data_IF_835421510004
#
_entry.id   IF_835421510004
#
_cell.length_a   1.000
_cell.length_b   1.000
_cell.length_c   1.000
_cell.angle_alpha   90.00
_cell.angle_beta   90.00
_cell.angle_gamma   90.00
#
_symmetry.space_group_name_H-M   'P 1'
#
loop_
_entity.id
_entity.type
_entity.pdbx_description
1 polymer ?
#
# COMPACT_ATOMS: atom_id res chain seq x y z
N UNK A 1 10.72 9.70 -21.80
CA UNK A 1 9.55 9.14 -20.96
C UNK A 1 8.69 8.98 -21.17
N UNK A 2 8.04 7.99 -21.45
CA UNK A 2 6.13 8.20 -21.22
C UNK A 2 5.75 8.02 -19.70
N UNK A 3 4.60 8.46 -19.57
CA UNK A 3 3.53 8.50 -18.68
C UNK A 3 3.55 7.29 -17.96
N UNK A 4 3.60 6.23 -18.53
CA UNK A 4 3.57 4.81 -18.01
C UNK A 4 4.81 4.47 -17.38
N UNK A 5 6.07 4.39 -18.06
CA UNK A 5 7.72 4.29 -17.96
C UNK A 5 7.81 4.81 -16.63
N UNK A 6 7.45 6.36 -16.24
CA UNK A 6 7.27 7.01 -15.16
C UNK A 6 6.69 6.80 -14.04
N UNK A 7 5.49 6.41 -14.09
CA UNK A 7 4.79 5.98 -12.41
C UNK A 7 4.96 4.57 -12.29
N UNK A 8 5.34 3.97 -13.82
CA UNK A 8 5.56 2.32 -13.82
C UNK A 8 6.43 1.90 -14.09
N UNK A 9 7.90 2.29 -13.58
CA UNK A 9 9.02 1.90 -14.85
C UNK A 9 9.20 0.28 -14.68
N UNK A 10 10.11 -0.09 -15.57
CA UNK A 10 10.34 -2.17 -15.98
C UNK A 10 10.60 -2.57 -14.30
N UNK A 11 11.58 -2.13 -13.79
CA UNK A 11 11.48 -2.98 -12.58
C UNK A 11 10.32 -2.99 -11.51
N UNK A 12 9.49 -1.78 -11.39
CA UNK A 12 8.41 -1.70 -10.85
C UNK A 12 7.34 -2.66 -11.27
N UNK A 13 7.35 -3.35 -13.08
CA UNK A 13 6.57 -3.88 -13.08
C UNK A 13 6.83 -5.31 -13.39
N UNK A 14 7.69 -5.47 -13.25
CA UNK A 14 8.08 -7.13 -13.27
C UNK A 14 8.04 -7.65 -12.15
N UNK A 15 8.24 -6.71 -10.54
CA UNK A 15 7.83 -7.28 -9.38
C UNK A 15 6.25 -7.40 -9.33
N UNK A 16 5.35 -6.56 -10.26
CA UNK A 16 3.98 -6.51 -9.93
C UNK A 16 3.35 -8.10 -10.71
N UNK A 17 3.99 -7.93 -11.55
CA UNK A 17 3.70 -9.53 -12.84
C UNK A 17 3.96 -10.75 -11.77
N UNK A 18 4.72 -10.63 -10.47
CA UNK A 18 4.96 -11.61 -9.53
C UNK A 18 3.37 -12.15 -8.57
N UNK A 19 2.90 -10.97 -8.45
CA UNK A 19 1.86 -10.75 -7.47
C UNK A 19 0.80 -10.35 -8.22
N UNK A 20 -0.05 -10.20 -9.10
CA UNK A 20 -1.03 -9.93 -10.14
C UNK A 20 -1.49 -11.61 -10.36
N UNK A 21 -2.91 -11.55 -9.77
CA UNK A 21 -3.71 -12.50 -10.35
C UNK A 21 -3.60 -12.96 -12.00
N UNK A 22 -3.56 -13.86 -12.15
CA UNK A 22 -4.34 -14.44 -13.83
C UNK A 22 -5.70 -14.06 -14.40
N UNK A 23 -5.20 -13.05 -15.77
CA UNK A 23 -6.49 -12.81 -16.07
C UNK A 23 -7.67 -13.84 -16.54
N UNK A 24 -8.49 -13.79 -15.31
CA UNK A 24 -10.17 -15.02 -15.77
C UNK A 24 -10.13 -14.66 -17.35
N UNK A 25 -10.14 -16.43 -17.68
CA UNK A 25 -10.56 -16.88 -18.63
C UNK A 25 -12.26 -16.76 -18.76
N UNK A 26 -12.41 -16.49 -20.27
CA UNK A 26 -14.01 -16.58 -20.62
C UNK A 26 -14.22 -17.85 -21.16
N UNK A 27 -14.78 -18.91 -20.78
CA UNK A 27 -15.24 -20.17 -21.19
C UNK A 27 -15.70 -19.65 -22.69
N UNK A 28 -16.64 -19.13 -22.59
CA UNK A 28 -17.80 -18.76 -23.71
C UNK A 28 -16.45 -17.87 -25.06
N UNK A 29 -15.66 -17.62 -24.61
CA UNK A 29 -15.17 -16.65 -25.96
C UNK A 29 -15.89 -14.99 -25.92
N UNK A 30 -15.34 -14.49 -26.60
CA UNK A 30 -15.93 -13.16 -26.36
C UNK A 30 -15.75 -12.02 -25.56
N UNK A 31 -16.30 -10.78 -26.21
CA UNK A 31 -16.20 -9.58 -25.50
C UNK A 31 -15.14 -8.83 -26.19
N UNK A 32 -15.16 -7.32 -25.05
CA UNK A 32 -13.84 -6.33 -25.54
C UNK A 32 -13.12 -6.42 -24.31
N UNK A 33 -11.58 -7.09 -25.77
CA UNK A 33 -10.47 -7.33 -24.89
C UNK A 33 -10.10 -6.41 -23.70
N UNK A 34 -9.66 -7.25 -22.08
CA UNK A 34 -9.53 -6.19 -21.44
C UNK A 34 -8.63 -5.37 -21.14
N UNK A 35 -8.18 -4.36 -20.94
CA UNK A 35 -6.63 -3.64 -20.78
C UNK A 35 -5.85 -4.20 -20.25
N UNK A 36 -4.30 -3.62 -20.44
CA UNK A 36 -3.11 -4.82 -19.96
C UNK A 36 -3.05 -3.96 -18.49
N UNK A 37 -2.17 -4.88 -17.46
CA UNK A 37 -2.25 -4.65 -16.39
C UNK A 37 -1.48 -3.50 -16.11
N UNK A 38 -0.98 -3.12 -17.12
CA UNK A 38 0.76 -2.46 -16.54
C UNK A 38 -0.52 -0.40 -17.10
N UNK A 39 -0.94 -0.37 -17.84
CA UNK A 39 -1.80 0.51 -18.07
C UNK A 39 -3.22 0.48 -17.09
N UNK A 40 -3.73 -0.16 -16.46
CA UNK A 40 -4.22 0.03 -15.33
C UNK A 40 -3.93 0.17 -14.04
N UNK A 41 -2.81 -0.61 -13.97
CA UNK A 41 -1.49 -0.18 -12.91
C UNK A 41 -1.00 0.98 -12.77
N UNK A 42 -0.89 1.80 -13.88
CA UNK A 42 -0.56 3.14 -14.14
C UNK A 42 -1.63 4.13 -14.00
N UNK A 43 -2.53 3.84 -14.03
CA UNK A 43 -4.07 4.64 -13.80
C UNK A 43 -4.52 4.53 -12.37
N UNK A 44 -4.26 3.57 -12.43
CA UNK A 44 -4.04 3.56 -10.27
C UNK A 44 -3.26 4.59 -9.30
N UNK A 45 -1.69 3.68 -9.89
CA UNK A 45 -0.14 5.07 -9.38
C UNK A 45 -1.06 6.48 -9.87
N UNK A 46 -1.01 6.61 -10.73
CA UNK A 46 -1.58 8.27 -11.00
C UNK A 46 -2.80 8.83 -9.72
N UNK A 47 -4.08 8.02 -9.53
CA UNK A 47 -4.82 8.15 -8.88
C UNK A 47 -4.18 8.61 -7.30
N UNK A 48 -3.37 7.71 -6.87
CA UNK A 48 -2.74 7.65 -6.16
C UNK A 48 -1.65 8.63 -5.12
N UNK A 49 -1.49 8.83 -6.52
CA UNK A 49 -0.62 9.93 -6.61
C UNK A 49 -0.70 11.65 -6.60
N UNK A 50 -1.56 11.84 -7.98
CA UNK A 50 -2.31 12.89 -8.07
C UNK A 50 -3.64 13.41 -7.19
N UNK A 51 -4.44 12.24 -6.47
CA UNK A 51 -4.94 12.66 -5.63
C UNK A 51 -6.70 13.23 -6.27
N UNK A 52 -6.09 12.55 -7.86
CA UNK A 52 -7.74 12.61 -8.65
C UNK A 52 -9.14 11.78 -8.21
N UNK A 53 -10.16 12.19 -8.44
CA UNK A 53 -10.84 10.99 -8.33
C UNK A 53 -11.02 10.20 -9.99
N UNK A 54 -11.24 8.82 -9.10
CA UNK A 54 -11.28 7.79 -10.48
C UNK A 54 -12.38 8.56 -12.20
N UNK A 55 -13.32 9.46 -11.48
CA UNK A 55 -13.48 10.03 -12.87
C UNK A 55 -12.98 11.06 -13.56
N UNK A 56 -11.80 11.68 -12.75
CA UNK A 56 -11.14 12.82 -13.07
C UNK A 56 -9.57 11.76 -14.04
N UNK A 57 -9.69 11.15 -14.18
CA UNK A 57 -8.63 10.28 -15.04
C UNK A 57 -8.80 10.40 -16.14
N UNK A 58 -7.46 11.11 -16.51
CA UNK A 58 -7.10 11.43 -18.31
C UNK A 58 -7.82 10.70 -19.10
N UNK A 59 -8.85 10.08 -19.81
CA UNK A 59 -9.09 9.22 -20.80
C UNK A 59 -8.11 9.81 -21.93
N UNK A 60 -7.95 10.69 -22.35
CA UNK A 60 -6.59 11.04 -23.65
C UNK A 60 -5.62 10.07 -23.45
N UNK A 61 -4.91 10.07 -21.75
CA UNK A 61 -4.02 9.78 -21.75
C UNK A 61 -4.09 8.80 -21.25
N UNK A 62 -5.09 7.31 -20.87
CA UNK A 62 -4.88 6.25 -20.42
C UNK A 62 -5.74 5.31 -21.17
N UNK A 63 -5.54 4.59 -21.28
CA UNK A 63 -6.57 3.51 -22.38
C UNK A 63 -7.35 3.15 -21.16
N UNK A 64 -7.17 2.70 -19.81
CA UNK A 64 -8.62 2.25 -19.13
C UNK A 64 -9.25 3.66 -18.89
N UNK A 65 -10.77 3.40 -18.34
CA UNK A 65 -11.65 4.14 -18.19
C UNK A 65 -11.33 4.12 -16.40
N UNK A 66 -11.54 5.27 -15.47
CA UNK A 66 -11.60 5.24 -14.40
C UNK A 66 -12.58 3.90 -13.83
N UNK A 67 -13.38 4.22 -14.04
CA UNK A 67 -14.39 2.68 -13.66
C UNK A 67 -13.67 1.42 -13.94
N UNK A 68 -12.64 1.14 -14.75
CA UNK A 68 -12.22 -0.16 -14.92
C UNK A 68 -10.82 0.22 -13.83
N UNK A 69 -10.48 0.89 -13.80
CA UNK A 69 -9.05 0.95 -12.66
C UNK A 69 -9.76 0.62 -11.78
N UNK A 70 -10.88 1.67 -11.11
CA UNK A 70 -11.29 0.99 -9.90
C UNK A 70 -11.83 -0.39 -9.60
N UNK A 71 -11.94 -1.19 -10.51
CA UNK A 71 -12.79 -2.15 -10.37
C UNK A 71 -11.38 -3.12 -10.52
N UNK A 72 -10.35 -3.20 -11.41
CA UNK A 72 -9.33 -3.73 -10.93
C UNK A 72 -8.50 -3.78 -9.79
N UNK A 73 -8.81 -1.88 -9.14
CA UNK A 73 -8.23 -1.77 -7.91
C UNK A 73 -8.70 -2.89 -6.66
N UNK A 74 -10.07 -3.02 -6.82
CA UNK A 74 -11.00 -3.61 -5.98
C UNK A 74 -10.46 -5.26 -5.93
N UNK A 75 -10.63 -5.90 -7.57
CA UNK A 75 -9.88 -6.97 -7.76
C UNK A 75 -8.49 -7.32 -7.08
N UNK A 76 -7.65 -6.75 -7.38
CA UNK A 76 -6.36 -6.68 -6.73
C UNK A 76 -5.64 -6.79 -5.26
N UNK A 77 -6.95 -5.76 -4.48
CA UNK A 77 -7.32 -5.63 -2.66
C UNK A 77 -7.70 -6.94 -2.81
N UNK A 78 -8.58 -7.67 -3.08
CA UNK A 78 -9.45 -8.70 -2.51
C UNK A 78 -8.10 -9.87 -2.65
N UNK A 79 -7.19 -9.94 -4.00
CA UNK A 79 -6.23 -10.72 -4.20
C UNK A 79 -5.18 -10.31 -3.31
N UNK A 80 -5.10 -9.44 -2.14
CA UNK A 80 -3.86 -9.01 -1.87
C UNK A 80 -3.12 -8.47 -2.11
N UNK A 81 -2.93 -7.90 -3.85
CA UNK A 81 -1.90 -8.05 -4.89
C UNK A 81 -0.73 -6.53 -3.87
N UNK A 82 -1.11 -5.49 -3.05
CA UNK A 82 -0.74 -4.83 -2.81
C UNK A 82 0.00 -5.19 -1.66
N UNK A 83 -0.11 -5.90 -0.73
CA UNK A 83 0.75 -6.43 0.27
C UNK A 83 1.63 -7.71 -0.13
N UNK A 84 1.43 -8.22 -1.24
CA UNK A 84 2.88 -9.25 -1.86
C UNK A 84 3.22 -8.27 -2.56
N UNK A 85 2.99 -6.92 -3.11
CA UNK A 85 4.06 -6.36 -3.79
C UNK A 85 4.67 -5.34 -2.95
N UNK A 86 4.70 -4.68 -2.01
CA UNK A 86 5.28 -4.03 -0.70
C UNK A 86 5.98 -4.85 -0.43
N UNK A 87 5.58 -6.27 0.01
CA UNK A 87 6.82 -7.56 0.46
C UNK A 87 7.95 -7.45 -0.41
N UNK A 88 7.87 -7.73 -1.89
CA UNK A 88 8.93 -7.45 -2.79
C UNK A 88 9.69 -6.24 -2.96
N UNK A 89 8.82 -5.42 -3.12
CA UNK A 89 9.81 -4.10 -3.21
C UNK A 89 10.86 -3.91 -1.62
N UNK A 90 10.23 -4.31 -0.47
CA UNK A 90 10.94 -4.99 0.56
C UNK A 90 12.31 -5.23 0.41
N UNK A 91 12.01 -6.59 -0.20
CA UNK A 91 12.72 -8.03 -0.32
C UNK A 91 13.66 -6.95 -1.39
N UNK A 92 13.70 -6.64 -2.09
CA UNK A 92 14.38 -6.04 -3.32
C UNK A 92 15.37 -5.46 -2.87
N UNK A 93 15.18 -4.17 -2.21
CA UNK A 93 15.96 -2.93 -1.38
C UNK A 93 16.50 -3.53 -0.41
N UNK A 94 16.02 -4.50 0.40
CA UNK A 94 16.78 -4.94 1.49
C UNK A 94 18.00 -6.20 0.85
N UNK A 95 17.85 -6.23 -0.31
CA UNK A 95 18.57 -7.21 -0.76
C UNK A 95 19.90 -6.61 -1.35
N UNK A 96 19.37 -5.51 -2.59
CA UNK A 96 20.43 -4.26 -2.14
C UNK A 96 21.29 -3.66 -1.09
N UNK A 97 20.23 -3.71 0.15
CA UNK A 97 21.18 -3.02 1.26
C UNK A 97 21.01 -1.50 1.74
N UNK A 98 19.99 -1.34 0.84
CA UNK A 98 19.19 0.12 0.64
C UNK A 98 18.26 0.68 1.74
N UNK A 99 17.73 -0.48 2.58
CA UNK A 99 16.62 0.29 3.82
C UNK A 99 18.16 0.50 4.58
N UNK A 100 17.95 1.46 5.21
CA UNK A 100 18.36 2.20 6.91
C UNK A 100 17.62 1.65 8.10
N UNK A 101 17.90 0.66 8.72
CA UNK A 101 17.24 -0.08 9.74
C UNK A 101 18.54 0.84 10.93
N UNK A 102 18.90 1.59 10.51
CA UNK A 102 19.82 2.38 12.16
C UNK A 102 18.86 3.30 12.74
N UNK A 103 17.62 3.64 12.65
CA UNK A 103 16.05 3.93 13.12
C UNK A 103 15.38 4.10 12.11
N UNK A 104 14.13 3.82 13.13
CA UNK A 104 12.66 3.72 12.44
C UNK A 104 12.20 4.72 13.11
N UNK A 105 10.63 5.00 12.66
CA UNK A 105 9.57 5.75 13.77
C UNK A 105 8.42 5.38 13.06
N UNK A 106 7.56 5.28 14.40
CA UNK A 106 5.86 4.51 14.36
C UNK A 106 5.03 6.15 14.59
N UNK A 107 4.42 5.96 13.65
CA UNK A 107 3.46 7.17 14.06
C UNK A 107 1.95 6.88 13.56
N UNK A 108 0.74 7.46 14.03
CA UNK A 108 -0.43 7.11 13.06
C UNK A 108 -0.91 8.51 12.44
N UNK A 109 -1.71 8.54 11.81
CA UNK A 109 -3.04 9.69 11.57
C UNK A 109 -4.56 9.06 11.30
N UNK A 110 -5.41 10.07 11.62
CA UNK A 110 -6.56 9.75 12.00
C UNK A 110 -7.64 10.14 10.64
N UNK A 111 -8.31 9.39 9.79
CA UNK A 111 -9.44 9.43 8.68
C UNK A 111 -10.40 9.83 9.07
N UNK A 112 -11.31 9.95 8.41
CA UNK A 112 -12.71 9.57 8.51
C UNK A 112 -13.05 8.75 7.34
N UNK A 113 -14.32 7.75 8.58
CA UNK A 113 -14.51 6.71 7.75
C UNK A 113 -15.99 6.92 7.05
N UNK A 114 -16.28 7.69 6.17
CA UNK A 114 -17.32 8.35 5.72
C UNK A 114 -18.60 6.78 5.16
N UNK A 115 -17.80 5.45 4.96
CA UNK A 115 -18.76 4.20 4.46
C UNK A 115 -18.75 3.76 5.41
N UNK A 116 -18.11 4.18 6.53
CA UNK A 116 -17.93 2.89 8.29
C UNK A 116 -17.12 1.58 7.86
N UNK A 117 -16.97 0.77 8.28
CA UNK A 117 -16.18 -0.34 8.37
C UNK A 117 -15.69 -1.17 9.63
N UNK A 118 -15.43 -2.10 9.27
CA UNK A 118 -15.10 -2.92 10.43
C UNK A 118 -14.25 -2.54 11.57
N UNK A 119 -12.88 -1.82 11.11
CA UNK A 119 -11.97 -1.18 11.27
C UNK A 119 -12.40 0.47 12.04
N UNK A 120 -13.86 0.81 12.31
CA UNK A 120 -13.87 1.87 12.38
C UNK A 120 -14.20 2.29 13.52
N UNK A 121 -13.98 3.40 14.27
CA UNK A 121 -14.85 3.30 15.60
C UNK A 121 -15.13 4.97 15.87
N UNK A 122 -15.49 5.75 16.78
CA UNK A 122 -15.64 6.73 17.20
C UNK A 122 -14.63 7.82 17.08
N UNK A 123 -14.32 8.97 16.76
CA UNK A 123 -13.03 9.32 16.69
C UNK A 123 -12.96 10.53 18.10
N UNK A 124 -12.37 10.26 18.94
CA UNK A 124 -12.23 11.12 20.00
C UNK A 124 -11.83 13.19 19.86
N UNK A 125 -11.53 13.05 18.66
CA UNK A 125 -11.11 14.03 18.17
C UNK A 125 -11.64 14.86 16.99
N UNK A 126 -12.81 14.26 16.47
CA UNK A 126 -14.04 14.72 15.89
C UNK A 126 -15.17 14.08 16.09
N UNK A 127 -15.79 14.68 17.43
CA UNK A 127 -16.92 14.41 17.83
C UNK A 127 -17.73 13.06 17.90
N UNK A 128 -16.67 12.39 17.87
CA UNK A 128 -18.04 10.94 17.81
C UNK A 128 -17.70 10.23 16.48
N UNK A 129 -17.37 11.37 15.25
CA UNK A 129 -17.58 10.68 14.12
C UNK A 129 -17.40 10.08 13.63
N UNK A 130 -17.49 8.50 13.32
CA UNK A 130 -16.30 7.31 12.86
C UNK A 130 -15.55 8.02 12.00
N UNK A 131 -14.62 7.12 12.38
CA UNK A 131 -13.12 7.40 11.71
C UNK A 131 -12.22 6.04 11.88
N UNK A 132 -11.24 6.02 11.00
CA UNK A 132 -9.88 5.08 11.54
C UNK A 132 -8.70 5.74 11.99
N UNK A 133 -7.49 5.24 12.19
CA UNK A 133 -6.15 5.33 12.18
C UNK A 133 -5.05 4.04 11.42
N UNK A 134 -4.77 5.04 10.13
CA UNK A 134 -3.45 4.33 9.96
C UNK A 134 -2.78 4.69 10.61
N UNK A 135 -1.57 3.48 11.36
CA UNK A 135 -0.19 3.58 11.79
C UNK A 135 0.93 2.58 10.42
N UNK A 136 1.39 3.42 11.15
CA UNK A 136 2.86 3.28 9.99
C UNK A 136 4.55 3.27 10.82
N UNK A 137 5.56 2.01 10.72
CA UNK A 137 6.10 2.05 10.60
C UNK A 137 7.00 2.53 9.30
N UNK A 138 8.01 3.12 9.66
CA UNK A 138 8.79 3.49 8.68
C UNK A 138 9.94 3.41 8.49
N UNK A 139 11.22 2.90 7.95
CA UNK A 139 12.62 2.95 7.83
C UNK A 139 12.82 4.42 8.09
N UNK A 140 14.50 5.03 8.23
CA UNK A 140 15.24 6.05 8.22
C UNK A 140 14.60 7.05 7.48
N UNK A 141 14.29 6.57 6.19
CA UNK A 141 14.46 7.83 4.82
C UNK A 141 12.79 7.68 4.43
N UNK A 142 11.66 7.30 5.54
CA UNK A 142 10.35 7.61 5.25
C UNK A 142 9.93 6.32 4.73
N UNK A 143 10.53 5.20 4.29
CA UNK A 143 10.11 4.01 3.58
C UNK A 143 9.25 3.42 4.66
N UNK A 144 7.39 2.97 4.04
CA UNK A 144 7.10 2.32 5.17
C UNK A 144 7.49 0.63 5.54
N UNK A 145 7.57 0.33 6.72
CA UNK A 145 7.97 -0.80 6.68
C UNK A 145 6.67 -2.13 7.22
N UNK A 146 6.13 -1.43 7.92
CA UNK A 146 4.80 -1.98 8.38
C UNK A 146 3.69 -1.14 8.17
N UNK A 147 2.65 -1.76 8.29
CA UNK A 147 1.45 -0.71 8.01
C UNK A 147 -0.10 -1.24 8.78
N UNK A 148 -0.55 -0.62 9.60
CA UNK A 148 -1.76 -0.99 10.33
C UNK A 148 -2.80 -0.34 9.95
N UNK A 149 -4.26 -0.64 10.77
CA UNK A 149 -5.51 -0.04 10.75
C UNK A 149 -6.20 -0.28 11.64
N UNK A 150 -6.77 0.45 12.35
CA UNK A 150 -7.15 0.70 13.69
C UNK A 150 -8.83 1.13 13.95
N UNK A 151 -9.35 1.38 14.59
CA UNK A 151 -10.74 2.58 15.00
C UNK A 151 -9.73 3.29 15.56
N UNK A 152 -10.60 4.78 15.37
CA UNK A 152 -10.31 5.89 15.48
C UNK A 152 -9.42 6.26 16.82
N UNK A 153 -10.96 5.29 17.78
CA UNK A 153 -10.70 5.37 19.59
C UNK A 153 -9.54 4.43 20.16
N UNK A 154 -9.07 3.59 18.65
CA UNK A 154 -7.74 2.88 19.85
C UNK A 154 -6.88 3.62 19.71
N UNK A 155 -6.23 3.37 20.96
CA UNK A 155 -5.38 4.09 21.75
C UNK A 155 -3.52 3.47 21.16
N UNK A 156 -3.03 4.01 20.45
CA UNK A 156 -1.75 4.32 19.34
C UNK A 156 -0.61 3.27 20.21
N UNK A 157 -0.75 3.13 21.36
CA UNK A 157 0.20 2.10 22.28
C UNK A 157 -0.23 0.80 22.43
N UNK A 158 -1.37 0.65 22.00
CA UNK A 158 -1.91 -0.67 21.21
C UNK A 158 -1.38 -1.01 20.31
N UNK A 159 -1.03 -0.33 19.45
CA UNK A 159 -0.37 -0.64 17.94
C UNK A 159 0.80 -0.94 17.57
N UNK A 160 1.74 -0.28 18.99
CA UNK A 160 3.30 -0.65 18.61
C UNK A 160 3.39 -1.87 18.37
N UNK A 161 2.81 -3.18 19.29
CA UNK A 161 3.24 -4.52 19.21
C UNK A 161 3.27 -5.14 17.81
N UNK A 162 1.87 -4.95 17.61
CA UNK A 162 1.15 -5.28 16.29
C UNK A 162 2.21 -5.28 15.21
N UNK A 163 2.36 -3.60 15.14
CA UNK A 163 2.90 -3.49 13.80
C UNK A 163 4.62 -3.48 13.91
N UNK A 164 5.16 -3.79 14.81
CA UNK A 164 6.75 -4.10 15.06
C UNK A 164 6.68 -5.88 14.44
N UNK A 165 5.57 -6.35 15.33
CA UNK A 165 5.24 -7.74 14.60
C UNK A 165 5.12 -7.77 13.33
N UNK A 166 4.09 -7.10 12.66
CA UNK A 166 4.10 -7.19 10.95
C UNK A 166 4.93 -7.05 10.04
N UNK A 167 6.34 -6.22 11.02
CA UNK A 167 7.53 -5.82 9.81
C UNK A 167 7.49 -7.06 9.63
N UNK A 168 7.34 -7.76 8.01
CA UNK A 168 7.89 -8.99 6.94
C UNK A 168 9.38 -9.44 7.37
N UNK A 169 9.59 -10.50 7.35
CA UNK A 169 10.85 -11.29 7.21
C UNK A 169 11.59 -10.48 6.17
N UNK A 170 12.07 -9.36 5.87
CA UNK A 170 12.75 -8.76 4.86
C UNK A 170 14.19 -9.16 4.38
N UNK A 171 14.53 -9.44 2.99
CA UNK A 171 15.78 -9.57 2.56
C UNK A 171 17.02 -8.95 2.72
N UNK A 172 18.03 -9.04 3.60
CA UNK A 172 19.62 -8.56 3.95
C UNK A 172 20.19 -8.90 2.66
N UNK A 173 21.54 -7.88 2.61
CA UNK A 173 21.98 -7.49 1.55
C UNK A 173 23.37 -9.25 2.18
N UNK A 174 23.26 -9.23 3.33
CA UNK A 174 24.32 -9.89 3.91
C UNK A 174 23.54 -10.70 5.05
N UNK A 175 23.53 -12.26 5.02
CA UNK A 175 23.26 -12.91 6.52
C UNK A 175 21.34 -12.95 6.49
N UNK A 176 21.20 -13.17 7.74
CA UNK A 176 19.36 -13.41 7.55
C UNK A 176 18.46 -12.85 7.54
N UNK A 177 17.64 -13.05 7.15
CA UNK A 177 15.98 -11.82 6.73
C UNK A 177 15.77 -10.91 8.29
N UNK A 178 15.40 -9.89 8.18
CA UNK A 178 15.53 -8.82 9.14
C UNK A 178 13.99 -8.62 9.44
N UNK A 179 13.68 -8.19 10.72
CA UNK A 179 12.29 -8.38 11.00
C UNK A 179 12.29 -7.02 12.13
N UNK A 180 13.41 -6.63 12.72
CA UNK A 180 13.35 -5.40 14.05
C UNK A 180 14.26 -4.52 13.67
N UNK A 181 13.80 -3.21 13.65
CA UNK A 181 14.29 -1.88 13.78
C UNK A 181 15.84 -2.37 14.81
N UNK A 182 16.67 -1.21 14.60
CA UNK A 182 17.97 -0.99 15.29
C UNK A 182 17.15 -0.16 16.86
N UNK A 183 16.84 0.90 16.13
CA UNK A 183 15.97 1.62 17.18
C UNK A 183 14.67 2.16 16.60
N UNK A 184 13.74 2.45 17.72
CA UNK A 184 12.49 2.68 17.40
C UNK A 184 11.92 4.01 18.16
N UNK A 185 11.27 4.77 17.30
CA UNK A 185 11.49 6.03 17.73
C UNK A 185 9.27 6.15 17.53
N UNK A 186 8.95 6.76 18.94
CA UNK A 186 7.45 6.96 19.01
C UNK A 186 6.89 8.14 19.79
N UNK A 187 6.24 9.26 19.33
CA UNK A 187 5.59 9.76 20.60
C UNK A 187 5.16 8.79 21.68
N UNK A 188 4.83 10.01 22.79
CA UNK A 188 4.24 9.75 23.73
C UNK A 188 3.30 9.07 23.78
N UNK A 189 2.52 8.82 22.72
CA UNK A 189 1.58 8.42 22.75
C UNK A 189 1.46 6.76 22.62
N UNK A 190 2.67 6.40 22.57
CA UNK A 190 3.14 4.96 22.32
C UNK A 190 3.74 4.31 23.67
N UNK A 191 3.75 4.74 24.42
CA UNK A 191 3.96 4.50 25.85
C UNK A 191 2.74 3.92 26.73
#
# INVERSE_FOLDING_TARGET
MGIVERLVPDELWELFQRVVPEAPTRPQGGGRRRHGDREVLTAIVLVATSGCTWQQLPSASFEPSGATAHRRFAEWSRARVWAKLHRLVLDELGARGELDWSRCAVDSVNMRALKRGELAGPNPVDRGKHGSKIHLITERTGLPLSVGISGANVHDSQALIPLVQGIPPIRSRRGRRRRRPGKLHGDKGYD
#
